data_IF_008472193107
#
_entry.id   IF_008472193107
#
_cell.length_a   1.000
_cell.length_b   1.000
_cell.length_c   1.000
_cell.angle_alpha   90.00
_cell.angle_beta   90.00
_cell.angle_gamma   90.00
#
_symmetry.space_group_name_H-M   'P 1'
#
loop_
_entity.id
_entity.type
_entity.pdbx_description
1 polymer ?
#
# COMPACT_ATOMS: atom_id res chain seq x y z
N UNK A 1 -30.78 -61.69 -31.77
CA UNK A 1 -30.04 -62.34 -30.94
C UNK A 1 -29.16 -60.85 -30.26
N UNK A 2 -28.91 -60.36 -29.49
CA UNK A 2 -28.86 -59.36 -29.25
C UNK A 2 -27.31 -58.98 -28.88
N UNK A 3 -27.01 -57.63 -29.96
CA UNK A 3 -25.57 -57.13 -30.05
C UNK A 3 -25.50 -56.03 -28.75
N UNK A 4 -24.43 -56.16 -27.85
CA UNK A 4 -24.02 -55.57 -26.62
C UNK A 4 -23.03 -54.46 -27.20
N UNK A 5 -23.33 -53.36 -27.44
CA UNK A 5 -22.66 -52.31 -26.95
C UNK A 5 -22.21 -51.99 -25.48
N UNK A 6 -21.11 -51.83 -25.51
CA UNK A 6 -20.10 -51.14 -24.38
C UNK A 6 -19.97 -50.04 -24.12
N UNK A 7 -20.78 -49.13 -23.42
CA UNK A 7 -20.41 -47.67 -22.87
C UNK A 7 -19.82 -47.34 -22.11
N UNK A 8 -18.55 -46.45 -22.57
CA UNK A 8 -17.25 -46.41 -21.72
C UNK A 8 -17.85 -45.11 -20.96
N UNK A 9 -18.50 -45.12 -20.17
CA UNK A 9 -18.40 -43.95 -19.24
C UNK A 9 -17.06 -43.02 -18.62
N UNK A 10 -16.59 -41.78 -19.11
CA UNK A 10 -15.46 -41.48 -18.65
C UNK A 10 -16.15 -40.48 -17.85
N UNK A 11 -15.64 -40.94 -16.43
CA UNK A 11 -15.92 -39.49 -15.23
C UNK A 11 -15.00 -38.68 -14.90
N UNK A 12 -14.95 -37.41 -15.93
CA UNK A 12 -13.95 -36.89 -14.94
C UNK A 12 -14.40 -35.49 -13.93
N UNK A 13 -13.54 -36.27 -12.93
CA UNK A 13 -13.64 -35.62 -11.44
C UNK A 13 -13.36 -34.13 -11.64
N UNK A 14 -13.75 -33.45 -11.69
CA UNK A 14 -13.78 -31.74 -11.70
C UNK A 14 -13.20 -31.51 -10.08
N UNK A 15 -12.21 -31.38 -9.37
CA UNK A 15 -11.86 -31.13 -8.12
C UNK A 15 -12.18 -29.79 -7.90
N UNK A 16 -12.80 -29.45 -7.84
CA UNK A 16 -13.93 -28.12 -7.32
C UNK A 16 -13.31 -27.79 -6.24
N UNK A 17 -12.00 -26.64 -5.92
CA UNK A 17 -11.76 -26.19 -5.01
C UNK A 17 -12.91 -25.11 -4.98
N UNK A 18 -14.13 -25.55 -3.86
CA UNK A 18 -14.74 -24.46 -3.29
C UNK A 18 -14.22 -23.40 -2.24
N UNK A 19 -13.60 -22.60 -3.02
CA UNK A 19 -13.15 -21.55 -2.06
C UNK A 19 -14.27 -20.52 -1.46
N UNK A 20 -14.51 -20.89 -0.47
CA UNK A 20 -16.34 -20.02 -0.02
C UNK A 20 -15.34 -19.03 0.22
N UNK A 21 -15.63 -18.18 -0.22
CA UNK A 21 -15.53 -16.37 -0.23
C UNK A 21 -16.40 -16.12 0.99
N UNK A 22 -16.08 -16.17 2.59
CA UNK A 22 -16.91 -15.16 3.09
C UNK A 22 -17.03 -13.55 2.28
N UNK A 23 -18.61 -13.73 2.02
CA UNK A 23 -18.88 -12.48 1.49
C UNK A 23 -18.73 -11.62 2.46
N UNK A 24 -18.50 -10.26 1.81
CA UNK A 24 -17.92 -9.49 3.41
C UNK A 24 -19.23 -8.78 4.16
N UNK A 25 -20.90 -8.65 3.33
CA UNK A 25 -22.01 -8.60 3.49
C UNK A 25 -22.20 -8.73 5.16
N UNK A 26 -21.53 -10.08 5.78
CA UNK A 26 -22.01 -10.20 6.72
C UNK A 26 -21.18 -9.59 8.09
N UNK A 27 -20.22 -9.15 7.82
CA UNK A 27 -19.11 -8.36 8.79
C UNK A 27 -19.71 -7.05 9.04
N UNK A 28 -20.21 -6.39 7.98
CA UNK A 28 -20.67 -4.37 8.29
C UNK A 28 -21.93 -5.00 9.73
N UNK A 29 -22.88 -5.65 9.32
CA UNK A 29 -24.21 -6.20 10.17
C UNK A 29 -23.75 -6.59 11.60
N UNK A 30 -22.42 -6.76 12.25
CA UNK A 30 -22.06 -6.77 13.36
C UNK A 30 -21.80 -5.37 13.72
N UNK A 31 -21.29 -4.14 13.19
CA UNK A 31 -20.53 -2.90 13.79
C UNK A 31 -22.16 -2.01 14.30
N UNK A 32 -21.78 -1.55 15.42
CA UNK A 32 -23.09 -0.81 16.55
C UNK A 32 -22.21 0.79 15.99
N UNK A 33 -23.39 1.61 15.43
CA UNK A 33 -22.66 3.49 15.62
C UNK A 33 -23.61 3.38 16.75
N UNK A 34 -22.90 4.38 17.34
CA UNK A 34 -23.50 5.70 18.29
C UNK A 34 -24.74 6.49 18.05
N UNK A 35 -24.37 7.31 17.22
CA UNK A 35 -25.11 7.95 16.43
C UNK A 35 -25.86 7.46 15.50
N UNK A 36 -27.59 7.84 15.36
CA UNK A 36 -28.33 7.38 14.46
C UNK A 36 -28.38 7.44 13.09
N UNK A 37 -27.74 8.89 13.06
CA UNK A 37 -27.43 9.33 11.47
C UNK A 37 -27.14 9.30 10.93
N UNK A 38 -25.59 8.07 11.15
CA UNK A 38 -24.46 7.80 10.77
C UNK A 38 -25.24 6.09 9.84
N UNK A 39 -24.67 5.29 9.16
CA UNK A 39 -24.17 4.28 8.31
C UNK A 39 -22.96 4.30 8.11
N UNK A 40 -22.83 2.34 7.72
CA UNK A 40 -21.77 2.22 7.75
C UNK A 40 -22.33 1.39 6.18
N UNK A 41 -21.46 1.22 5.61
CA UNK A 41 -21.46 0.59 4.05
C UNK A 41 -20.07 -0.31 3.72
N UNK A 42 -20.60 -1.46 3.05
CA UNK A 42 -19.00 -2.27 2.66
C UNK A 42 -19.04 -1.29 1.42
N UNK A 43 -17.40 -0.46 1.03
CA UNK A 43 -17.34 0.20 -0.09
C UNK A 43 -16.55 -1.02 -0.96
N UNK A 44 -15.96 -1.66 -0.59
CA UNK A 44 -15.42 -2.44 -1.44
C UNK A 44 -14.49 -3.93 -0.70
N UNK A 45 -14.03 -5.17 -1.04
CA UNK A 45 -13.86 -6.16 -0.57
C UNK A 45 -12.59 -7.07 -1.37
N UNK A 46 -12.44 -7.96 -1.05
CA UNK A 46 -11.41 -9.33 -1.80
C UNK A 46 -12.63 -9.61 -2.81
N UNK A 47 -11.90 -9.70 -4.12
CA UNK A 47 -10.50 -9.87 -4.53
C UNK A 47 -10.16 -8.54 -4.97
N UNK A 48 -10.95 -7.00 -4.85
CA UNK A 48 -10.39 -6.23 -5.97
C UNK A 48 -9.20 -5.14 -5.16
N UNK A 49 -9.16 -5.76 -3.64
CA UNK A 49 -7.94 -5.37 -2.94
C UNK A 49 -7.12 -6.83 -2.18
N UNK A 50 -5.76 -6.82 -1.11
CA UNK A 50 -5.59 -7.68 -0.88
C UNK A 50 -4.73 -7.21 0.80
N UNK A 51 -4.94 -6.90 1.59
CA UNK A 51 -4.20 -6.55 3.32
C UNK A 51 -3.59 -5.14 3.37
N UNK A 52 -4.79 -4.02 2.85
CA UNK A 52 -4.51 -2.64 2.82
C UNK A 52 -3.62 -2.05 3.84
N UNK A 53 -2.42 -1.46 3.36
CA UNK A 53 -2.18 -0.70 4.58
C UNK A 53 -2.22 0.62 4.28
N UNK A 54 -2.18 1.70 3.55
CA UNK A 54 -2.38 2.77 3.51
C UNK A 54 -3.82 3.24 2.46
N UNK A 55 -4.26 4.15 2.75
CA UNK A 55 -5.08 4.30 1.19
C UNK A 55 -5.19 6.41 0.84
N UNK A 56 -5.20 6.88 -0.14
CA UNK A 56 -5.94 7.99 -0.68
C UNK A 56 -6.65 7.87 -1.90
N UNK A 57 -7.38 9.09 -1.80
CA UNK A 57 -8.48 9.57 -2.74
C UNK A 57 -7.71 10.58 -3.90
N UNK A 58 -7.96 10.46 -5.14
CA UNK A 58 -7.83 11.25 -6.14
C UNK A 58 -8.95 11.91 -6.36
N UNK A 59 -8.82 13.07 -7.36
CA UNK A 59 -9.56 13.83 -7.46
C UNK A 59 -10.87 13.68 -8.64
N UNK A 60 -10.63 12.16 -8.99
CA UNK A 60 -11.85 11.47 -9.52
C UNK A 60 -12.47 11.21 -8.46
N UNK A 61 -12.14 10.95 -7.41
CA UNK A 61 -13.23 9.77 -6.10
C UNK A 61 -12.34 8.51 -6.50
N UNK A 62 -11.34 8.28 -7.04
CA UNK A 62 -10.75 6.77 -7.14
C UNK A 62 -9.91 6.66 -5.76
N UNK A 63 -10.07 5.28 -4.76
CA UNK A 63 -9.49 5.03 -4.12
C UNK A 63 -8.19 3.99 -4.41
N UNK A 64 -6.32 4.45 -3.82
CA UNK A 64 -5.33 4.35 -4.14
C UNK A 64 -4.85 3.50 -2.85
N UNK A 65 -4.76 2.53 -3.36
CA UNK A 65 -4.25 1.47 -2.09
C UNK A 65 -3.14 0.88 -1.99
N UNK A 66 -2.27 1.23 -1.54
CA UNK A 66 -0.99 0.32 -0.71
C UNK A 66 -1.36 -0.93 -0.23
N UNK A 67 -0.94 -2.03 -0.99
CA UNK A 67 -1.19 -3.31 -0.09
C UNK A 67 0.02 -4.08 0.51
N UNK A 68 -0.01 -4.44 2.05
CA UNK A 68 0.76 -5.12 2.24
C UNK A 68 1.17 -7.12 2.79
N UNK A 69 1.04 -7.26 1.70
CA UNK A 69 0.49 -8.82 1.28
C UNK A 69 2.61 -9.44 1.83
N UNK A 70 3.50 -9.08 1.43
CA UNK A 70 4.38 -9.06 2.20
C UNK A 70 5.31 -8.79 3.67
N UNK A 71 4.24 -8.36 4.33
CA UNK A 71 4.73 -7.36 5.28
C UNK A 71 5.21 -9.07 6.77
N UNK A 72 6.38 -8.57 7.33
CA UNK A 72 6.87 -9.89 8.47
C UNK A 72 7.64 -10.60 7.57
N UNK A 73 7.84 -10.46 6.03
CA UNK A 73 8.54 -12.08 5.71
C UNK A 73 7.55 -13.21 5.45
N UNK A 74 6.31 -12.92 5.41
CA UNK A 74 5.64 -13.77 4.51
C UNK A 74 5.78 -14.21 3.17
N UNK A 75 6.83 -13.45 2.62
CA UNK A 75 7.10 -13.14 1.33
C UNK A 75 6.06 -14.13 0.35
N UNK A 76 5.01 -13.94 0.45
CA UNK A 76 3.76 -14.83 0.24
C UNK A 76 3.47 -14.17 -2.05
N UNK A 77 4.15 -13.17 -1.75
CA UNK A 77 3.99 -12.69 -3.42
C UNK A 77 5.15 -12.09 -3.94
N UNK A 78 5.69 -13.28 -4.81
CA UNK A 78 6.96 -13.35 -5.63
C UNK A 78 7.30 -11.96 -6.24
N UNK A 79 6.61 -11.08 -7.02
CA UNK A 79 6.85 -9.72 -7.86
C UNK A 79 6.88 -8.84 -6.85
N UNK A 80 6.47 -8.97 -5.14
CA UNK A 80 6.61 -7.70 -4.78
C UNK A 80 5.23 -7.35 -4.63
N UNK A 81 5.01 -6.45 -3.54
CA UNK A 81 3.96 -5.58 -3.12
C UNK A 81 2.76 -4.77 -4.10
N UNK A 82 2.24 -3.93 -4.20
CA UNK A 82 0.89 -3.78 -4.98
C UNK A 82 0.80 -1.98 -4.36
N UNK A 83 0.56 -1.25 -5.57
CA UNK A 83 -0.14 -0.01 -5.44
C UNK A 83 -1.70 -0.81 -6.26
N UNK A 84 -2.73 -0.34 -5.97
CA UNK A 84 -4.13 -0.85 -6.65
C UNK A 84 -4.83 0.59 -6.70
N UNK A 85 -5.89 0.59 -7.91
CA UNK A 85 -6.59 1.95 -7.94
C UNK A 85 -8.08 1.38 -7.81
N UNK A 86 -8.71 1.50 -6.70
CA UNK A 86 -10.49 0.93 -7.20
C UNK A 86 -11.02 2.07 -7.47
N UNK A 87 -11.90 1.92 -8.42
CA UNK A 87 -13.18 2.49 -8.91
C UNK A 87 -14.57 1.89 -8.72
N UNK A 88 -15.72 3.27 -8.52
CA UNK A 88 -16.81 2.19 -8.80
C UNK A 88 -17.09 3.44 -9.69
N UNK A 89 -17.16 2.46 -10.84
CA UNK A 89 -17.42 2.81 -12.33
C UNK A 89 -19.07 3.33 -12.66
N UNK A 90 -20.18 2.88 -12.27
CA UNK A 90 -21.76 3.23 -12.54
C UNK A 90 -22.07 3.84 -11.35
N UNK A 91 -21.33 4.24 -10.39
CA UNK A 91 -21.62 4.83 -9.06
C UNK A 91 -22.68 4.86 -8.31
N UNK A 92 -23.07 3.38 -7.88
CA UNK A 92 -24.27 2.89 -7.17
C UNK A 92 -23.26 3.26 -5.45
N UNK A 93 -22.36 3.77 -5.75
CA UNK A 93 -21.52 3.62 -4.21
C UNK A 93 -20.97 2.36 -3.62
N UNK A 94 -20.42 1.38 -4.57
CA UNK A 94 -19.89 0.30 -3.90
C UNK A 94 -18.43 -0.06 -5.28
N UNK A 95 -17.05 -0.36 -5.20
CA UNK A 95 -16.46 -0.70 -6.05
C UNK A 95 -16.39 -1.64 -6.74
N UNK A 96 -16.11 -1.50 -8.08
CA UNK A 96 -16.76 -2.31 -9.04
C UNK A 96 -15.17 -2.94 -9.58
N UNK A 97 -14.00 -2.09 -9.57
CA UNK A 97 -13.13 -2.45 -10.63
C UNK A 97 -11.65 -2.16 -9.89
N UNK A 98 -11.10 -3.03 -9.77
CA UNK A 98 -9.50 -2.73 -9.25
C UNK A 98 -8.28 -3.23 -10.60
N UNK A 99 -7.41 -1.79 -10.56
CA UNK A 99 -6.45 -1.70 -11.32
C UNK A 99 -5.29 -1.84 -10.08
N UNK A 100 -4.11 -2.94 -10.98
CA UNK A 100 -2.78 -2.29 -10.50
C UNK A 100 -2.49 -1.65 -11.31
N UNK A 101 -1.60 -0.09 -10.08
CA UNK A 101 -1.10 0.73 -10.79
C UNK A 101 -0.13 0.19 -11.08
N UNK A 102 1.14 -0.39 -10.38
CA UNK A 102 2.32 -1.00 -9.77
C UNK A 102 2.36 -1.87 -9.02
N UNK A 103 3.34 -3.04 -9.23
CA UNK A 103 3.79 -3.83 -8.98
C UNK A 103 5.21 -3.94 -9.30
N UNK A 104 6.55 -3.99 -8.09
CA UNK A 104 7.57 -3.87 -7.69
C UNK A 104 8.11 -4.78 -6.58
N UNK A 105 9.28 -5.67 -7.36
CA UNK A 105 10.03 -6.32 -6.11
C UNK A 105 10.74 -5.68 -5.12
N UNK A 106 10.72 -4.26 -5.05
CA UNK A 106 11.40 -2.91 -3.96
C UNK A 106 9.95 -2.84 -2.92
N UNK A 107 8.52 -3.01 -3.72
CA UNK A 107 7.31 -3.05 -2.51
C UNK A 107 7.32 -4.21 -1.78
N UNK A 108 7.79 -4.08 -0.36
CA UNK A 108 7.45 -5.13 0.63
C UNK A 108 7.01 -4.22 1.99
N UNK A 109 5.30 -4.42 1.65
CA UNK A 109 4.77 -3.79 2.53
C UNK A 109 5.17 -2.64 2.87
N UNK A 110 5.00 -1.31 1.79
CA UNK A 110 5.00 0.23 1.37
C UNK A 110 3.51 0.35 2.51
N UNK A 111 3.68 1.43 3.12
CA UNK A 111 2.80 2.08 4.50
C UNK A 111 2.01 3.15 4.25
N UNK A 112 2.62 3.82 3.41
CA UNK A 112 1.92 5.33 3.17
C UNK A 112 1.99 5.48 1.57
N UNK A 113 0.62 5.95 1.21
CA UNK A 113 0.71 6.74 -0.22
C UNK A 113 0.25 8.02 -0.30
N UNK A 114 0.17 8.57 -1.13
CA UNK A 114 -0.37 10.51 -1.52
C UNK A 114 -0.28 10.95 -3.06
N UNK A 115 -1.21 11.01 -3.30
CA UNK A 115 -1.85 10.67 -4.72
C UNK A 115 -2.23 12.93 -5.27
N UNK A 116 -1.34 13.24 -5.64
CA UNK A 116 -1.53 14.67 -6.31
C UNK A 116 -1.33 14.63 -7.73
N UNK A 117 -2.27 14.94 -8.63
CA UNK A 117 -2.68 15.13 -9.81
C UNK A 117 -2.17 13.28 -10.59
N UNK A 118 -0.66 13.60 -11.02
CA UNK A 118 -0.37 12.50 -11.62
C UNK A 118 1.01 12.20 -11.26
N UNK A 119 1.29 12.30 -9.86
CA UNK A 119 2.12 12.20 -8.92
C UNK A 119 1.65 11.02 -7.65
N UNK A 120 2.20 9.98 -8.03
CA UNK A 120 1.95 8.98 -6.94
C UNK A 120 2.99 9.17 -5.87
N UNK A 121 3.10 9.06 -3.89
CA UNK A 121 4.19 8.84 -3.50
C UNK A 121 3.96 8.05 -2.69
N UNK A 122 4.69 6.90 -2.71
CA UNK A 122 4.59 5.67 -2.11
C UNK A 122 6.11 5.76 -0.63
N UNK A 123 5.41 5.67 0.33
CA UNK A 123 6.07 5.18 1.13
C UNK A 123 6.37 3.81 1.68
N UNK A 124 8.12 3.50 1.36
CA UNK A 124 8.32 2.27 1.10
C UNK A 124 10.23 2.08 1.38
N UNK A 125 10.74 1.76 3.05
CA UNK A 125 11.76 2.39 4.26
C UNK A 125 12.30 1.26 2.89
N UNK A 126 13.67 2.18 2.73
CA UNK A 126 14.29 3.05 3.32
C UNK A 126 14.16 4.77 2.70
N UNK A 127 12.90 4.38 1.23
CA UNK A 127 12.48 5.29 0.57
C UNK A 127 10.86 5.74 0.94
N UNK A 128 10.60 7.08 0.27
CA UNK A 128 9.84 7.72 -0.29
C UNK A 128 10.04 7.52 -1.57
N UNK A 129 9.35 6.70 -2.22
CA UNK A 129 9.29 7.05 -4.09
C UNK A 129 8.16 7.62 -4.79
N UNK A 130 8.69 8.48 -5.63
CA UNK A 130 7.78 9.13 -6.28
C UNK A 130 7.53 8.66 -7.62
N UNK A 131 6.05 7.97 -8.09
CA UNK A 131 6.08 7.24 -9.59
C UNK A 131 5.31 8.40 -9.93
N UNK A 132 5.50 8.95 -11.65
CA UNK A 132 4.38 10.42 -12.19
C UNK A 132 4.12 9.19 -13.61
N UNK A 133 2.59 9.31 -13.41
CA UNK A 133 2.03 8.73 -14.53
C UNK A 133 1.57 9.45 -15.44
N UNK A 134 2.47 9.91 -16.62
CA UNK A 134 2.90 10.26 -17.67
C UNK A 134 1.32 10.77 -18.45
N UNK A 135 0.97 9.47 -18.87
CA UNK A 135 0.04 9.25 -19.78
C UNK A 135 -1.84 9.37 -18.69
N UNK A 136 -1.51 9.54 -17.93
CA UNK A 136 -2.67 9.06 -16.63
C UNK A 136 -3.70 7.60 -16.93
N UNK A 137 -2.98 6.75 -17.23
CA UNK A 137 -4.20 5.72 -17.48
C UNK A 137 -3.64 5.02 -16.31
N UNK A 138 -3.76 5.11 -15.31
CA UNK A 138 -3.83 4.07 -13.86
C UNK A 138 -3.08 3.14 -13.96
N UNK A 139 -2.18 2.82 -14.59
CA UNK A 139 -0.84 1.78 -14.73
C UNK A 139 0.32 2.28 -15.13
N UNK A 140 1.68 2.02 -14.16
CA UNK A 140 2.91 2.05 -14.29
C UNK A 140 3.72 1.86 -15.23
N UNK A 141 3.65 2.27 -16.67
CA UNK A 141 3.81 1.64 -17.86
C UNK A 141 5.05 2.47 -18.66
N UNK A 142 5.24 2.03 -20.13
CA UNK A 142 6.12 2.64 -20.81
C UNK A 142 6.01 3.97 -21.13
N UNK A 143 7.05 5.06 -20.68
CA UNK A 143 6.98 6.55 -20.70
C UNK A 143 6.64 7.04 -19.24
N UNK A 144 6.43 6.67 -17.91
CA UNK A 144 6.29 6.40 -16.58
C UNK A 144 7.27 7.09 -16.15
N UNK A 145 7.37 7.46 -14.81
CA UNK A 145 8.86 7.68 -14.67
C UNK A 145 8.70 7.13 -12.77
N UNK A 146 9.95 6.47 -12.63
CA UNK A 146 9.83 6.46 -10.88
C UNK A 146 11.15 7.03 -10.73
N UNK A 147 11.16 7.87 -9.14
CA UNK A 147 12.22 8.20 -8.64
C UNK A 147 12.71 8.09 -7.13
N UNK A 148 13.50 7.83 -6.36
CA UNK A 148 14.08 7.79 -4.51
C UNK A 148 13.65 9.52 -4.89
N UNK A 149 12.32 10.10 -4.13
CA UNK A 149 12.45 11.49 -3.48
C UNK A 149 12.48 11.99 -2.74
N UNK A 150 12.46 10.84 -1.37
CA UNK A 150 13.13 11.10 -0.23
C UNK A 150 14.05 9.28 0.14
N UNK A 151 15.30 9.66 0.82
CA UNK A 151 15.68 8.43 1.33
C UNK A 151 16.36 8.46 2.57
N UNK A 152 16.75 7.31 3.55
CA UNK A 152 17.49 7.63 4.54
C UNK A 152 16.43 7.53 5.62
N UNK A 153 15.27 7.02 5.22
CA UNK A 153 14.41 6.45 6.29
C UNK A 153 15.28 5.12 7.10
N UNK A 154 14.41 5.15 8.64
CA UNK A 154 15.23 3.84 9.19
C UNK A 154 14.03 3.08 9.42
N UNK A 155 13.52 1.32 9.30
CA UNK A 155 12.86 0.77 10.02
C UNK A 155 12.69 -0.40 8.82
N UNK A 156 12.87 -0.91 7.66
CA UNK A 156 12.51 -1.56 6.68
C UNK A 156 11.45 -2.66 7.28
N UNK A 157 10.63 -2.47 6.48
CA UNK A 157 9.35 -3.54 6.75
C UNK A 157 9.12 -3.46 8.25
N UNK A 158 8.83 -2.41 9.05
CA UNK A 158 8.22 -1.93 10.25
C UNK A 158 7.46 -1.16 10.78
N UNK A 159 6.20 -1.76 11.79
CA UNK A 159 5.54 -0.90 12.24
C UNK A 159 5.57 0.80 13.14
N UNK A 160 7.32 0.78 12.96
CA UNK A 160 7.53 2.39 13.40
C UNK A 160 8.42 3.25 12.54
N UNK A 161 8.42 2.82 11.36
CA UNK A 161 8.72 3.31 10.35
C UNK A 161 8.29 4.51 9.60
N UNK A 162 8.64 4.81 8.14
CA UNK A 162 7.77 6.14 7.48
C UNK A 162 6.25 5.22 6.86
N UNK A 163 5.65 5.78 6.97
CA UNK A 163 3.92 5.37 6.76
C UNK A 163 3.94 6.92 5.98
N UNK A 164 2.48 7.23 6.50
CA UNK A 164 1.60 8.45 5.47
C UNK A 164 2.43 9.35 4.83
N UNK A 165 2.02 9.81 3.70
CA UNK A 165 2.08 10.78 3.23
C UNK A 165 1.36 11.72 2.52
N UNK A 166 0.49 13.20 2.73
CA UNK A 166 -0.68 13.79 2.78
C UNK A 166 -0.20 14.85 2.03
N UNK A 167 -0.55 15.13 0.97
CA UNK A 167 -1.29 16.79 0.35
C UNK A 167 -1.98 18.03 1.57
N UNK A 168 -1.41 19.08 1.57
CA UNK A 168 -1.97 20.03 2.79
C UNK A 168 -2.24 20.71 1.96
N UNK A 169 -3.80 21.46 2.68
CA UNK A 169 -4.31 22.67 1.80
C UNK A 169 -3.32 24.15 1.60
N UNK A 170 -2.09 23.56 2.21
CA UNK A 170 -0.91 24.70 1.94
C UNK A 170 -0.72 24.71 0.95
N UNK A 171 -0.81 23.59 0.22
CA UNK A 171 0.67 23.48 -1.01
C UNK A 171 1.43 22.27 -0.63
N UNK A 172 1.95 21.96 0.53
CA UNK A 172 2.66 21.06 1.33
C UNK A 172 2.44 19.74 1.15
N UNK A 173 3.56 18.91 1.20
CA UNK A 173 3.81 17.10 1.40
C UNK A 173 3.78 17.03 2.40
N UNK A 174 3.26 16.32 3.68
CA UNK A 174 3.37 15.78 5.23
C UNK A 174 3.88 14.47 4.77
N UNK A 175 4.82 14.30 5.28
CA UNK A 175 5.11 12.48 5.59
C UNK A 175 5.62 12.74 7.61
N UNK A 176 5.11 11.09 7.78
CA UNK A 176 5.41 10.86 8.94
C UNK A 176 6.70 10.07 8.96
N UNK A 177 7.34 9.91 10.15
CA UNK A 177 8.35 8.79 10.56
C UNK A 177 8.46 8.47 11.99
N UNK A 178 7.86 7.07 12.27
CA UNK A 178 7.92 6.62 13.83
C UNK A 178 9.28 6.64 14.20
N UNK A 179 9.39 5.93 15.62
CA UNK A 179 10.84 6.58 16.61
C UNK A 179 11.98 5.39 15.97
N UNK A 180 11.83 4.99 14.77
CA UNK A 180 13.18 4.72 14.69
C UNK A 180 14.45 5.65 14.09
N UNK A 181 13.98 6.50 14.23
CA UNK A 181 14.51 7.56 13.78
C UNK A 181 15.11 7.34 11.90
N UNK A 182 15.82 8.65 11.88
CA UNK A 182 16.27 8.76 9.94
C UNK A 182 17.30 10.00 10.00
N UNK A 183 18.08 9.89 8.81
CA UNK A 183 18.57 10.46 8.53
C UNK A 183 18.37 10.54 6.44
N UNK A 184 17.33 11.37 6.60
CA UNK A 184 16.71 11.41 5.18
C UNK A 184 17.18 12.41 4.35
N UNK A 185 17.78 12.39 2.98
CA UNK A 185 18.21 13.21 2.02
C UNK A 185 17.23 13.68 1.08
N UNK A 186 17.17 14.96 0.77
CA UNK A 186 16.01 14.80 -0.61
C UNK A 186 17.00 14.90 -2.27
N UNK A 187 16.70 15.62 -2.85
CA UNK A 187 17.30 15.00 -4.70
C UNK A 187 18.20 16.12 -4.51
N UNK A 188 18.59 17.03 -3.65
CA UNK A 188 19.22 18.48 -3.67
C UNK A 188 20.24 17.96 -2.67
N UNK A 189 20.16 16.96 -1.90
CA UNK A 189 21.20 16.37 -0.99
C UNK A 189 21.26 17.10 0.46
N UNK A 190 19.95 17.94 0.61
CA UNK A 190 19.83 18.63 1.98
C UNK A 190 19.44 17.31 2.64
N UNK A 191 20.11 17.13 3.98
CA UNK A 191 19.78 15.98 5.07
C UNK A 191 19.00 16.89 5.59
N UNK A 192 17.55 15.76 7.01
CA UNK A 192 17.46 16.11 7.60
C UNK A 192 17.22 15.11 8.42
N UNK A 193 16.90 15.17 9.87
CA UNK A 193 17.51 14.33 11.25
C UNK A 193 16.53 13.91 12.06
N UNK A 194 16.24 12.80 11.85
CA UNK A 194 14.60 12.09 13.08
C UNK A 194 15.39 11.44 14.49
N UNK A 195 16.41 12.29 15.79
CA UNK A 195 16.59 11.09 16.50
C UNK A 195 15.96 10.52 17.07
N UNK A 196 16.39 9.32 17.53
CA UNK A 196 15.54 8.28 18.28
C UNK A 196 16.39 7.19 19.55
N UNK A 197 16.04 7.13 20.66
CA UNK A 197 16.42 6.43 21.25
C UNK A 197 16.47 4.80 21.49
N UNK A 198 14.87 4.64 20.74
CA UNK A 198 14.20 3.68 20.25
C UNK A 198 15.37 2.07 19.84
N UNK A 199 16.43 2.52 18.77
CA UNK A 199 16.94 1.47 18.10
C UNK A 199 18.08 0.85 19.22
N UNK A 200 18.34 1.57 20.88
CA UNK A 200 19.34 1.13 21.35
C UNK A 200 18.94 -0.37 22.46
N UNK A 201 17.93 -0.48 21.45
CA UNK A 201 17.45 -1.99 22.34
C UNK A 201 17.58 -2.99 21.47
N UNK A 202 18.01 -3.44 20.51
CA UNK A 202 17.38 -4.34 19.22
C UNK A 202 18.07 -4.17 17.81
N UNK A 203 18.30 -2.86 16.91
CA UNK A 203 18.71 -3.04 15.83
C UNK A 203 19.97 -1.88 15.31
N UNK A 204 20.04 -1.55 14.48
CA UNK A 204 21.32 -0.94 13.78
C UNK A 204 21.79 0.39 14.90
N UNK A 205 22.83 -0.33 15.13
CA UNK A 205 23.33 1.39 16.36
C UNK A 205 23.65 2.62 15.50
N UNK A 206 22.70 3.50 14.75
CA UNK A 206 23.53 4.26 13.82
C UNK A 206 23.97 5.65 14.71
N UNK A 207 25.36 6.01 14.86
CA UNK A 207 25.84 6.97 15.94
C UNK A 207 25.39 7.90 15.86
N UNK A 208 24.81 8.81 15.26
CA UNK A 208 24.18 10.18 14.88
C UNK A 208 22.28 9.86 15.28
N UNK A 209 22.26 8.91 15.43
CA UNK A 209 20.60 8.76 15.89
C UNK A 209 20.11 9.16 17.61
N UNK A 210 21.55 8.89 18.24
CA UNK A 210 20.78 9.16 19.74
C UNK A 210 21.12 10.47 20.80
N UNK A 211 22.01 11.65 19.74
CA UNK A 211 21.82 12.52 20.46
C UNK A 211 21.47 13.70 19.67
N UNK A 212 20.59 14.35 20.20
CA UNK A 212 19.90 15.83 19.06
C UNK A 212 21.03 16.55 18.89
N UNK A 213 21.83 16.95 20.22
CA UNK A 213 22.63 17.84 20.06
C UNK A 213 23.66 17.46 19.27
N UNK A 214 24.23 16.49 18.33
CA UNK A 214 25.27 16.33 17.50
C UNK A 214 24.99 16.92 15.87
N UNK A 215 23.14 17.36 15.61
CA UNK A 215 22.83 17.81 14.50
C UNK A 215 22.23 19.28 14.32
N UNK A 216 21.72 19.30 16.12
CA UNK A 216 21.31 20.20 15.92
C UNK A 216 21.60 21.62 15.90
N UNK A 217 20.92 23.13 15.35
CA UNK A 217 21.86 23.76 14.60
C UNK A 217 23.24 23.85 13.98
N UNK A 218 23.84 22.24 13.40
CA UNK A 218 24.79 22.54 12.54
C UNK A 218 24.13 22.15 11.07
N UNK A 219 24.76 22.83 10.43
CA UNK A 219 24.22 22.57 8.95
C UNK A 219 25.20 21.92 8.09
#
# INVERSE_FOLDING_TARGET
>A
MKRTFLNLFLINLITGICAVALSAQPVVSGLKLADPELEITLWADSPLLANPTNFDVDASGRIWVTEGVNYRRSKTRGGGDQVVVLEDTDLDGVADKSTVFVQDPYLVAPMGIGVIGNQIYVSQTPDIIRYTDVNRNLVFDEGDTREVFLTGFIGSNHDHSTHSVIGGPDGKLYFNQGNCGAKITDGDGKTFYVGSFYYNKGGPQVGWNFNPTTFAGKQ
#
